data_IF_602973204167
#
_entry.id   IF_602973204167
#
_cell.length_a   1.000
_cell.length_b   1.000
_cell.length_c   1.000
_cell.angle_alpha   90.00
_cell.angle_beta   90.00
_cell.angle_gamma   90.00
#
_symmetry.space_group_name_H-M   'P 1'
#
loop_
_entity.id
_entity.type
_entity.pdbx_description
1 polymer ?
#
# COMPACT_ATOMS: atom_id res chain seq x y z
N UNK A 1 2.53 0.64 6.15
CA UNK A 1 1.42 1.35 5.20
C UNK A 1 0.18 1.17 6.14
N UNK A 2 -0.67 2.31 5.97
CA UNK A 2 -2.01 2.43 6.28
C UNK A 2 -2.79 3.47 5.38
N UNK A 3 -4.08 3.07 5.06
CA UNK A 3 -4.73 4.46 4.48
C UNK A 3 -6.22 5.15 5.47
N UNK A 4 -5.93 6.34 5.55
CA UNK A 4 -6.99 7.10 5.84
C UNK A 4 -8.62 6.90 5.52
N UNK A 5 -8.70 6.94 4.42
CA UNK A 5 -10.05 6.54 3.32
C UNK A 5 -10.00 5.56 2.54
N UNK A 6 -10.22 4.61 3.16
CA UNK A 6 -10.54 3.55 2.59
C UNK A 6 -11.48 3.22 1.48
N UNK A 7 -11.26 2.53 0.07
CA UNK A 7 -11.96 1.96 -0.90
C UNK A 7 -12.93 0.85 -0.11
N UNK A 8 -12.47 0.43 0.88
CA UNK A 8 -13.64 -0.86 1.41
C UNK A 8 -14.65 -0.28 2.40
N UNK A 9 -15.78 0.02 1.78
CA UNK A 9 -16.55 0.83 2.54
C UNK A 9 -16.23 2.37 3.14
N UNK A 10 -14.84 2.72 3.11
CA UNK A 10 -14.62 2.99 4.54
C UNK A 10 -15.20 5.04 4.16
N UNK A 11 -15.93 5.36 3.85
CA UNK A 11 -16.35 6.80 3.81
C UNK A 11 -18.08 6.35 4.27
N UNK A 12 -18.65 5.04 4.26
CA UNK A 12 -20.02 4.98 4.12
C UNK A 12 -20.05 4.31 5.33
N UNK A 13 -19.21 3.55 6.26
CA UNK A 13 -19.24 2.43 7.24
C UNK A 13 -18.09 3.34 8.32
N UNK A 14 -18.93 3.47 9.56
CA UNK A 14 -18.32 4.11 10.79
C UNK A 14 -17.28 3.10 11.32
N UNK A 15 -16.04 3.70 11.56
CA UNK A 15 -15.12 2.94 12.77
C UNK A 15 -15.59 2.47 14.01
N UNK A 16 -14.90 1.37 14.58
CA UNK A 16 -15.11 0.76 15.43
C UNK A 16 -16.07 1.14 17.39
N UNK A 17 -15.64 2.93 17.08
CA UNK A 17 -16.11 4.00 17.55
C UNK A 17 -17.21 4.48 17.36
N UNK A 18 -17.87 4.51 16.24
CA UNK A 18 -19.07 5.10 15.51
C UNK A 18 -18.88 6.09 14.95
N UNK A 19 -17.41 6.49 14.04
CA UNK A 19 -17.07 7.72 13.49
C UNK A 19 -17.08 7.53 12.45
N UNK A 20 -17.63 8.12 11.17
CA UNK A 20 -17.47 8.24 9.83
C UNK A 20 -16.40 9.04 9.84
N UNK A 21 -15.66 9.02 8.45
CA UNK A 21 -14.21 10.17 8.25
C UNK A 21 -13.98 11.27 8.12
N UNK A 22 -15.51 11.71 8.02
CA UNK A 22 -15.95 12.89 7.09
C UNK A 22 -17.45 13.05 6.97
N UNK A 23 -17.47 15.03 7.84
CA UNK A 23 -18.99 14.96 7.48
C UNK A 23 -19.58 15.56 6.18
N UNK A 24 -20.68 14.49 5.98
CA UNK A 24 -21.68 14.44 4.83
C UNK A 24 -20.20 14.52 3.35
N UNK A 25 -19.65 13.45 3.55
CA UNK A 25 -18.51 13.20 2.79
C UNK A 25 -17.87 14.39 1.78
N UNK A 26 -17.92 15.38 2.97
CA UNK A 26 -17.24 16.46 2.15
C UNK A 26 -15.43 16.28 2.77
N UNK A 27 -14.53 16.09 1.94
CA UNK A 27 -13.26 15.72 2.48
C UNK A 27 -12.29 17.36 3.11
N UNK A 28 -13.17 18.36 3.15
CA UNK A 28 -12.80 19.73 3.94
C UNK A 28 -13.27 19.73 5.61
N UNK A 29 -14.36 18.86 5.80
CA UNK A 29 -14.63 18.75 7.16
C UNK A 29 -14.58 17.10 7.32
N UNK A 30 -13.24 17.62 8.09
CA UNK A 30 -12.70 15.80 9.04
C UNK A 30 -13.82 15.54 10.10
N UNK A 31 -14.04 14.48 10.74
CA UNK A 31 -14.46 13.92 11.84
C UNK A 31 -13.94 13.77 12.78
N UNK A 32 -13.41 14.69 13.70
CA UNK A 32 -12.14 14.37 15.00
C UNK A 32 -12.80 13.34 15.65
N UNK A 33 -14.06 12.26 16.27
CA UNK A 33 -13.69 11.14 16.76
C UNK A 33 -13.34 10.27 15.76
N UNK A 34 -13.26 10.27 14.74
CA UNK A 34 -12.66 9.35 13.30
C UNK A 34 -10.92 9.45 13.23
N UNK A 35 -10.74 10.75 13.64
CA UNK A 35 -9.32 11.54 14.00
C UNK A 35 -8.07 10.65 15.03
N UNK A 36 -8.78 10.80 15.75
CA UNK A 36 -8.47 10.61 17.62
C UNK A 36 -7.88 9.05 16.87
N UNK A 37 -8.40 8.09 16.37
CA UNK A 37 -7.95 7.17 16.08
C UNK A 37 -6.83 6.69 15.27
N UNK A 38 -7.06 7.30 14.28
CA UNK A 38 -5.84 7.53 13.38
C UNK A 38 -4.97 7.92 14.00
N UNK A 39 -4.65 9.44 14.76
CA UNK A 39 -3.67 10.22 15.85
C UNK A 39 -3.03 9.25 16.58
N UNK A 40 -3.94 8.03 17.14
CA UNK A 40 -3.42 7.24 18.51
C UNK A 40 -2.43 5.96 17.67
N UNK A 41 -3.09 5.44 16.38
CA UNK A 41 -1.71 4.59 15.69
C UNK A 41 -0.95 5.23 15.26
N UNK A 42 -0.64 6.37 14.96
CA UNK A 42 0.53 7.57 14.64
C UNK A 42 1.55 7.71 15.51
N UNK A 43 0.77 8.02 17.20
CA UNK A 43 1.52 8.16 17.81
C UNK A 43 2.35 6.91 18.65
N UNK A 44 1.15 5.45 18.62
CA UNK A 44 1.69 4.71 19.03
C UNK A 44 3.63 4.12 18.24
N UNK A 45 2.90 4.06 16.90
CA UNK A 45 4.23 3.71 15.65
C UNK A 45 5.39 4.74 16.38
N UNK A 46 5.10 5.93 16.14
CA UNK A 46 6.40 6.98 16.09
C UNK A 46 7.21 6.31 17.96
N UNK A 47 6.35 6.17 19.02
CA UNK A 47 6.90 5.78 20.42
C UNK A 47 7.68 4.35 20.25
N UNK A 48 7.30 3.91 18.79
CA UNK A 48 8.28 2.72 18.75
C UNK A 48 8.73 2.52 17.69
N UNK A 49 9.41 3.87 17.52
CA UNK A 49 10.67 4.46 16.39
C UNK A 49 9.98 4.00 15.04
N UNK A 50 8.88 3.43 14.57
CA UNK A 50 8.76 3.33 13.59
C UNK A 50 7.73 4.83 13.15
N UNK A 51 7.85 4.88 11.54
CA UNK A 51 6.98 5.63 10.79
C UNK A 51 5.88 4.94 9.84
N UNK A 52 4.94 5.61 9.99
CA UNK A 52 3.65 5.29 9.11
C UNK A 52 3.75 5.94 7.57
N UNK A 53 3.59 4.77 6.17
CA UNK A 53 3.82 5.13 5.27
C UNK A 53 2.19 4.99 5.20
N UNK A 54 1.26 6.85 5.22
CA UNK A 54 0.15 7.06 5.40
C UNK A 54 -0.11 7.98 3.81
N UNK A 55 -1.68 6.74 3.69
CA UNK A 55 -1.99 7.25 2.56
C UNK A 55 -3.39 8.02 2.88
N UNK A 56 -3.57 9.40 2.56
CA UNK A 56 -4.30 10.50 3.02
C UNK A 56 -5.57 9.50 2.60
N UNK A 57 -5.79 8.73 1.04
CA UNK A 57 -6.87 8.28 0.45
C UNK A 57 -6.68 7.21 -0.09
N UNK A 58 -7.27 5.99 -0.37
CA UNK A 58 -7.08 5.56 -1.50
C UNK A 58 -7.36 5.96 -3.08
N UNK A 59 -6.99 5.64 -4.26
CA UNK A 59 -6.82 6.57 -5.25
C UNK A 59 -8.35 6.24 -6.35
N UNK A 60 -9.30 5.25 -5.76
CA UNK A 60 -10.60 4.87 -6.06
C UNK A 60 -11.45 6.40 -5.71
N UNK A 61 -11.35 6.79 -4.63
CA UNK A 61 -11.84 8.05 -4.24
C UNK A 61 -11.65 9.28 -5.31
N UNK A 62 -10.58 9.40 -5.78
CA UNK A 62 -9.88 9.99 -7.18
C UNK A 62 -10.26 10.24 -8.28
N UNK A 63 -11.10 8.34 -8.57
CA UNK A 63 -11.36 8.28 -10.23
C UNK A 63 -13.14 8.41 -10.11
N UNK A 64 -13.55 9.16 -11.01
CA UNK A 64 -14.94 9.02 -12.13
C UNK A 64 -15.34 7.77 -12.03
N UNK A 65 -16.28 7.17 -11.49
CA UNK A 65 -16.90 5.70 -11.60
C UNK A 65 -18.46 5.62 -11.72
N UNK A 66 -18.46 4.60 -12.67
CA UNK A 66 -20.21 4.81 -13.50
C UNK A 66 -21.14 5.86 -13.19
N UNK A 67 -21.02 7.13 -14.35
CA UNK A 67 -20.93 8.32 -13.94
C UNK A 67 -21.52 8.61 -12.26
N UNK A 68 -20.90 8.53 -11.54
CA UNK A 68 -20.39 9.02 -10.14
C UNK A 68 -19.27 10.03 -9.77
N UNK A 69 -19.50 11.44 -9.58
CA UNK A 69 -18.00 12.48 -9.72
C UNK A 69 -17.30 11.41 -8.90
N UNK A 70 -15.96 11.50 -8.67
CA UNK A 70 -14.96 11.06 -7.78
C UNK A 70 -15.13 12.22 -6.77
N UNK A 71 -15.08 11.31 -5.27
CA UNK A 71 -14.99 12.56 -4.12
C UNK A 71 -14.01 13.66 -4.07
N UNK A 72 -12.73 13.61 -4.61
CA UNK A 72 -12.07 14.84 -4.87
C UNK A 72 -11.88 15.43 -6.22
N UNK A 73 -11.56 16.72 -5.58
CA UNK A 73 -11.20 17.99 -6.74
C UNK A 73 -10.03 18.85 -6.98
N UNK A 74 -9.17 19.17 -7.68
CA UNK A 74 -8.57 20.16 -7.32
C UNK A 74 -8.77 20.70 -5.55
N UNK A 75 -9.53 21.58 -5.67
CA UNK A 75 -9.46 22.64 -4.48
C UNK A 75 -9.96 21.68 -2.99
N UNK A 76 -10.95 21.06 -3.39
CA UNK A 76 -10.77 20.28 -2.34
C UNK A 76 -9.91 19.60 -1.07
N UNK A 77 -8.87 18.43 -2.46
CA UNK A 77 -7.66 17.71 -2.51
C UNK A 77 -7.13 18.95 -1.47
N UNK A 78 -6.45 19.88 -2.07
CA UNK A 78 -5.49 20.73 -1.62
C UNK A 78 -5.91 21.20 0.08
N UNK A 79 -7.42 21.62 -0.18
CA UNK A 79 -7.69 21.64 1.67
C UNK A 79 -7.46 20.70 2.36
N UNK A 80 -8.06 19.55 2.23
CA UNK A 80 -7.73 18.40 2.82
C UNK A 80 -6.65 17.51 2.79
N UNK A 81 -5.74 18.02 1.85
CA UNK A 81 -3.71 17.78 2.42
C UNK A 81 -3.15 18.70 3.08
N UNK A 82 -4.12 20.22 2.90
CA UNK A 82 -3.22 20.93 4.18
C UNK A 82 -4.11 20.83 5.47
N UNK A 83 -5.04 20.03 5.68
CA UNK A 83 -5.53 19.87 7.07
C UNK A 83 -4.85 19.01 7.48
N UNK A 84 -4.36 17.68 7.13
CA UNK A 84 -3.91 16.73 6.92
C UNK A 84 -2.14 16.87 7.53
N UNK A 85 -1.35 17.50 6.89
CA UNK A 85 0.15 18.17 6.48
C UNK A 85 0.04 18.62 7.93
N UNK A 86 -1.14 19.94 8.23
CA UNK A 86 -1.05 20.72 9.44
C UNK A 86 -0.90 19.94 10.65
N UNK A 87 -2.06 18.87 10.55
CA UNK A 87 -2.36 17.69 11.80
C UNK A 87 -0.75 16.85 12.07
N UNK A 88 -0.69 16.83 11.42
CA UNK A 88 1.29 15.53 11.28
C UNK A 88 2.05 16.15 10.97
N UNK A 89 2.37 17.22 10.88
CA UNK A 89 3.53 17.88 10.63
C UNK A 89 5.01 17.59 11.79
N UNK A 90 4.52 17.01 12.95
CA UNK A 90 5.45 16.95 13.55
C UNK A 90 5.30 15.07 14.17
N UNK A 91 4.45 14.52 13.40
CA UNK A 91 4.72 13.14 13.56
C UNK A 91 5.63 11.79 12.82
N UNK A 92 5.90 11.09 13.24
CA UNK A 92 6.69 9.77 12.51
C UNK A 92 5.99 9.74 11.20
N UNK A 93 5.10 10.46 10.02
CA UNK A 93 4.72 10.29 8.88
C UNK A 93 5.91 10.21 7.77
N UNK A 94 5.17 9.34 6.67
CA UNK A 94 5.66 9.77 5.16
C UNK A 94 4.66 9.38 3.95
N UNK A 95 4.26 10.40 3.84
CA UNK A 95 3.29 10.46 2.95
C UNK A 95 3.25 10.04 1.50
N UNK A 96 1.71 8.89 1.19
CA UNK A 96 2.01 7.89 0.17
C UNK A 96 0.69 8.32 -0.58
N UNK A 97 0.82 9.21 -1.39
CA UNK A 97 -0.35 9.35 -2.31
C UNK A 97 -0.73 7.86 -3.09
N UNK A 98 -1.98 7.87 -4.13
CA UNK A 98 -2.65 7.10 -5.05
C UNK A 98 -3.13 5.89 -4.48
N UNK A 99 -2.48 4.84 -4.55
CA UNK A 99 -3.45 3.58 -3.86
C UNK A 99 -4.01 2.56 -5.09
N UNK A 100 -3.05 1.71 -5.45
CA UNK A 100 -3.56 0.95 -6.57
C UNK A 100 -3.74 0.80 -7.74
N UNK A 101 -3.62 2.23 -8.10
CA UNK A 101 -4.44 2.78 -9.71
C UNK A 101 -3.47 3.48 -10.32
N UNK A 102 -3.19 3.77 -11.40
CA UNK A 102 -2.93 4.31 -12.11
C UNK A 102 -3.23 6.14 -12.37
N UNK A 103 -2.12 6.76 -12.89
CA UNK A 103 -3.05 8.36 -13.44
C UNK A 103 -3.61 7.97 -14.42
N UNK A 104 -4.81 8.19 -14.99
CA UNK A 104 -5.20 8.10 -16.40
C UNK A 104 -5.91 9.47 -17.14
N UNK A 105 -5.92 10.17 -16.49
CA UNK A 105 -6.66 11.61 -16.56
C UNK A 105 -6.03 13.00 -16.02
N UNK A 106 -5.56 14.24 -16.96
CA UNK A 106 -5.25 15.06 -16.45
C UNK A 106 -5.69 15.84 -14.97
N UNK A 107 -7.27 15.39 -15.63
CA UNK A 107 -8.00 16.04 -13.64
C UNK A 107 -7.17 14.69 -12.20
N UNK A 108 -7.60 13.58 -12.59
CA UNK A 108 -6.81 13.10 -11.71
C UNK A 108 -5.05 13.48 -11.29
N UNK A 109 -4.50 13.43 -12.43
CA UNK A 109 -2.94 14.72 -12.35
C UNK A 109 -3.19 15.73 -11.61
N UNK A 110 -3.78 16.43 -11.86
CA UNK A 110 -4.19 17.89 -10.97
C UNK A 110 -4.68 17.48 -9.59
N UNK A 111 -5.54 16.62 -9.13
CA UNK A 111 -5.86 16.54 -7.84
C UNK A 111 -5.05 15.72 -7.21
N UNK A 112 -4.22 14.80 -7.96
CA UNK A 112 -3.05 14.83 -6.64
C UNK A 112 -1.84 15.68 -6.38
N UNK A 113 -1.23 16.41 -7.94
CA UNK A 113 -0.92 17.77 -7.32
C UNK A 113 -1.17 19.09 -6.63
N UNK A 114 -2.33 18.87 -6.53
CA UNK A 114 -3.10 19.70 -5.46
C UNK A 114 -3.56 19.00 -3.93
N UNK A 115 -3.25 17.66 -3.87
CA UNK A 115 -3.11 17.47 -2.47
C UNK A 115 -1.71 17.48 -2.18
N UNK A 116 -0.85 16.94 -2.81
CA UNK A 116 0.33 17.62 -2.55
C UNK A 116 1.32 18.10 -1.91
N UNK A 117 0.65 19.56 -2.50
CA UNK A 117 1.00 20.76 -2.49
C UNK A 117 0.29 21.19 -1.00
N UNK A 118 -0.77 20.77 -0.94
CA UNK A 118 -1.65 20.94 0.62
C UNK A 118 -0.60 20.67 1.48
N UNK A 119 -0.58 19.47 1.30
CA UNK A 119 0.37 18.30 2.52
C UNK A 119 1.35 19.31 2.79
N UNK A 120 2.07 20.11 1.59
CA UNK A 120 3.55 20.00 1.73
C UNK A 120 3.37 21.47 2.56
N UNK A 121 2.16 22.24 2.02
CA UNK A 121 1.99 23.48 3.57
C UNK A 121 1.69 23.24 4.08
N UNK A 122 1.08 22.17 4.50
CA UNK A 122 0.64 22.12 6.07
C UNK A 122 1.51 21.57 6.95
N UNK A 123 2.78 20.90 6.27
CA UNK A 123 3.58 20.50 7.15
C UNK A 123 5.05 21.35 7.34
N UNK A 124 5.15 22.11 6.45
CA UNK A 124 6.10 22.54 6.31
C UNK A 124 7.19 22.03 4.93
N UNK A 125 6.58 21.18 3.92
CA UNK A 125 7.36 20.69 3.15
C UNK A 125 8.89 19.88 4.06
N UNK A 126 8.52 19.14 5.29
CA UNK A 126 9.90 18.33 5.91
C UNK A 126 9.37 17.14 5.85
N UNK A 127 8.55 16.15 5.59
CA UNK A 127 8.42 14.77 5.24
C UNK A 127 8.56 14.96 4.19
N UNK A 128 9.03 13.22 4.27
CA UNK A 128 8.67 12.47 2.35
C UNK A 128 7.48 12.22 1.74
N UNK A 129 7.52 12.42 0.85
CA UNK A 129 6.13 11.90 0.06
C UNK A 129 6.44 10.70 -1.18
N UNK A 130 6.01 10.46 -1.54
CA UNK A 130 5.63 9.15 -3.01
C UNK A 130 4.15 8.97 -3.30
N UNK A 131 4.38 8.51 -4.17
CA UNK A 131 2.97 7.97 -5.22
C UNK A 131 2.92 6.26 -5.43
N UNK A 132 1.76 5.80 -4.88
CA UNK A 132 1.85 4.09 -5.07
C UNK A 132 0.88 3.64 -6.16
N UNK A 133 1.60 3.27 -7.29
CA UNK A 133 0.89 3.06 -8.37
C UNK A 133 0.16 1.62 -8.18
N UNK A 134 -0.64 1.10 -9.63
CA UNK A 134 -1.27 0.00 -9.19
C UNK A 134 0.12 -1.25 -9.85
N UNK A 135 -0.47 -2.29 -9.82
CA UNK A 135 0.63 -3.53 -10.12
C UNK A 135 1.45 -3.36 -11.64
N UNK A 136 3.15 -4.06 -11.41
CA UNK A 136 3.83 -3.90 -11.92
C UNK A 136 4.69 -2.33 -12.98
N UNK A 137 4.00 -1.79 -12.01
CA UNK A 137 3.95 0.28 -12.27
C UNK A 137 4.64 0.76 -11.34
N UNK A 138 5.33 1.86 -12.01
CA UNK A 138 6.17 2.78 -10.64
C UNK A 138 5.50 4.63 -11.25
N UNK A 139 5.55 4.90 -9.86
CA UNK A 139 5.43 6.42 -9.53
C UNK A 139 5.87 7.02 -10.46
N UNK A 140 7.18 6.87 -10.95
CA UNK A 140 8.18 7.85 -12.35
C UNK A 140 7.15 7.87 -13.27
N UNK A 141 6.74 7.03 -13.78
CA UNK A 141 5.78 7.28 -15.54
C UNK A 141 5.33 8.47 -14.67
N UNK A 142 4.35 9.33 -13.93
CA UNK A 142 3.43 10.06 -13.71
C UNK A 142 4.53 11.45 -12.66
N UNK A 143 4.70 11.48 -11.87
CA UNK A 143 5.78 12.03 -11.18
C UNK A 143 6.90 12.20 -10.60
N UNK A 144 8.05 11.42 -11.42
CA UNK A 144 9.60 11.36 -11.15
C UNK A 144 10.53 13.05 -11.15
N UNK A 145 9.15 14.12 -11.58
CA UNK A 145 10.08 15.58 -12.28
C UNK A 145 9.22 16.10 -10.86
N UNK A 146 8.42 15.73 -10.47
CA UNK A 146 7.56 16.50 -9.46
C UNK A 146 8.73 16.64 -8.17
N UNK A 147 8.62 18.01 -7.81
CA UNK A 147 9.29 18.82 -6.26
C UNK A 147 8.99 17.92 -5.34
N UNK A 148 7.83 17.38 -4.68
CA UNK A 148 7.36 16.87 -3.60
C UNK A 148 7.55 15.53 -4.00
N UNK A 149 7.99 14.32 -4.69
CA UNK A 149 7.93 13.19 -4.90
C UNK A 149 9.41 12.92 -4.32
N UNK A 150 9.88 12.13 -3.43
CA UNK A 150 10.53 12.03 -2.99
C UNK A 150 12.05 11.20 -3.43
N UNK A 151 10.56 10.36 -3.23
CA UNK A 151 11.43 8.69 -3.82
C UNK A 151 10.70 8.15 -4.42
N UNK A 152 10.64 7.04 -5.60
CA UNK A 152 9.80 6.76 -6.45
C UNK A 152 9.20 4.94 -5.46
N UNK A 153 7.86 5.03 -5.66
CA UNK A 153 6.94 3.68 -5.68
C UNK A 153 7.05 2.49 -6.61
N UNK A 154 7.22 1.53 -6.72
CA UNK A 154 7.23 0.40 -7.38
C UNK A 154 6.09 -0.27 -6.46
N UNK A 155 5.09 -0.76 -7.30
CA UNK A 155 4.45 -2.25 -6.62
C UNK A 155 4.78 -3.71 -7.99
N UNK A 156 5.59 -4.20 -7.54
CA UNK A 156 5.60 -5.63 -7.96
C UNK A 156 4.28 -6.49 -8.68
N UNK A 157 3.44 -6.49 -7.33
CA UNK A 157 2.15 -7.05 -7.25
C UNK A 157 2.27 -8.60 -7.31
N UNK A 158 0.99 -9.42 -7.84
CA UNK A 158 0.89 -10.30 -7.29
C UNK A 158 0.61 -11.76 -8.66
N UNK A 159 1.18 -11.08 -9.76
CA UNK A 159 1.32 -11.50 -11.23
C UNK A 159 1.67 -13.08 -11.40
N UNK A 160 3.18 -13.51 -10.53
CA UNK A 160 3.31 -14.67 -10.84
C UNK A 160 4.56 -15.19 -9.29
N UNK A 161 4.75 -16.29 -8.84
CA UNK A 161 5.72 -16.74 -8.13
C UNK A 161 6.93 -16.84 -8.53
N UNK A 162 8.16 -16.13 -7.74
CA UNK A 162 9.15 -16.07 -8.02
C UNK A 162 9.51 -14.78 -8.96
N UNK A 163 8.63 -13.56 -8.86
CA UNK A 163 8.75 -12.42 -9.59
C UNK A 163 10.41 -11.85 -10.02
N UNK A 164 10.59 -11.81 -11.15
CA UNK A 164 12.02 -11.25 -11.16
C UNK A 164 11.99 -9.18 -11.28
N UNK A 165 12.13 -9.51 -9.50
CA UNK A 165 11.65 -7.67 -9.53
C UNK A 165 12.99 -6.67 -9.66
N UNK A 166 14.55 -7.45 -9.79
CA UNK A 166 15.33 -6.77 -10.35
C UNK A 166 15.30 -6.55 -11.62
N UNK A 167 14.73 -6.89 -12.33
CA UNK A 167 14.11 -6.00 -14.06
C UNK A 167 13.73 -4.62 -13.84
N UNK A 168 13.17 -4.42 -12.68
CA UNK A 168 13.00 -2.82 -12.61
C UNK A 168 14.23 -1.95 -12.13
N UNK A 169 14.85 -2.38 -12.00
CA UNK A 169 16.56 -1.73 -11.38
C UNK A 169 17.11 -0.93 -12.36
N UNK A 170 17.04 -1.33 -13.52
CA UNK A 170 17.73 -0.95 -14.45
C UNK A 170 16.90 0.15 -14.99
N UNK A 171 15.74 0.52 -14.74
CA UNK A 171 14.74 1.55 -15.37
C UNK A 171 15.38 2.35 -13.89
N UNK A 172 15.65 2.44 -12.89
CA UNK A 172 15.43 3.41 -11.96
C UNK A 172 17.18 4.49 -12.17
N UNK A 173 17.96 3.54 -13.00
CA UNK A 173 19.16 3.88 -12.71
C UNK A 173 19.32 4.96 -13.82
N UNK A 174 18.66 4.92 -14.93
CA UNK A 174 18.78 5.92 -16.05
C UNK A 174 17.69 6.97 -16.08
N UNK A 175 16.86 7.22 -14.88
CA UNK A 175 16.28 8.16 -14.34
C UNK A 175 17.19 9.89 -13.94
N UNK A 176 16.82 10.79 -14.26
CA UNK A 176 17.63 12.24 -14.17
C UNK A 176 16.45 13.32 -13.10
N UNK A 177 16.04 13.04 -11.96
CA UNK A 177 17.34 13.32 -11.24
C UNK A 177 17.15 11.78 -10.78
N UNK A 178 18.89 11.07 -10.56
CA UNK A 178 18.42 9.68 -9.27
C UNK A 178 17.83 9.77 -7.78
N UNK A 179 16.66 9.20 -8.03
CA UNK A 179 16.24 9.33 -6.58
C UNK A 179 15.75 7.98 -6.33
N UNK A 180 15.75 7.77 -4.62
CA UNK A 180 15.24 6.31 -4.17
C UNK A 180 14.54 6.08 -4.95
N UNK A 181 13.89 4.19 -4.81
CA UNK A 181 13.08 3.85 -5.22
C UNK A 181 13.13 2.83 -3.73
N UNK A 182 11.51 2.39 -3.49
CA UNK A 182 10.66 1.05 -2.68
C UNK A 182 9.29 0.22 -3.42
N UNK A 183 10.18 -1.13 -3.43
CA UNK A 183 9.03 -1.71 -3.68
C UNK A 183 8.30 -2.08 -2.34
N UNK A 184 7.30 -1.54 -2.28
CA UNK A 184 5.82 -0.73 -1.38
C UNK A 184 4.71 -1.76 -1.29
N UNK A 185 4.86 -2.49 -2.86
CA UNK A 185 3.49 -3.71 -2.41
C UNK A 185 4.16 -4.54 -3.56
N UNK A 186 5.53 -5.53 -2.92
CA UNK A 186 5.33 -6.71 -3.45
C UNK A 186 4.12 -7.94 -3.45
N UNK A 187 4.61 -9.13 -3.73
CA UNK A 187 3.39 -10.21 -3.24
C UNK A 187 3.68 -10.43 -1.59
N UNK A 188 2.12 -10.95 -1.13
CA UNK A 188 1.62 -10.86 0.00
C UNK A 188 1.90 -12.37 0.36
N UNK A 189 2.37 -12.62 1.45
CA UNK A 189 2.76 -13.74 2.05
C UNK A 189 1.16 -14.43 1.88
N UNK A 190 0.63 -15.44 1.85
CA UNK A 190 -1.04 -16.36 1.87
C UNK A 190 -1.75 -15.64 1.01
N UNK A 191 -1.43 -14.92 -0.06
CA UNK A 191 -2.02 -14.45 -0.94
C UNK A 191 -1.92 -15.33 -2.10
N UNK A 192 -3.05 -15.99 -2.90
CA UNK A 192 -3.00 -16.63 -4.08
C UNK A 192 -2.46 -15.87 -5.43
N UNK A 193 -1.78 -16.25 -6.38
CA UNK A 193 -1.10 -15.54 -7.25
C UNK A 193 -2.07 -15.71 -8.23
N UNK A 194 -2.36 -14.47 -8.73
CA UNK A 194 -2.91 -13.79 -9.50
C UNK A 194 -4.39 -14.31 -9.17
N UNK A 195 -4.86 -13.26 -7.87
CA UNK A 195 -5.92 -13.75 -7.05
C UNK A 195 -7.37 -13.70 -7.39
N UNK A 196 -7.07 -12.51 -8.48
CA UNK A 196 -8.58 -11.80 -9.15
C UNK A 196 -8.94 -12.93 -10.33
N UNK A 197 -8.26 -13.48 -10.58
CA UNK A 197 -8.90 -14.82 -11.58
C UNK A 197 -10.30 -16.00 -10.87
N UNK A 198 -9.66 -16.18 -9.69
CA UNK A 198 -9.84 -17.04 -8.85
C UNK A 198 -11.66 -16.33 -7.99
N UNK A 199 -11.78 -15.69 -8.32
CA UNK A 199 -13.34 -15.03 -7.38
C UNK A 199 -14.33 -15.20 -8.07
N UNK A 200 -14.12 -16.25 -9.58
CA UNK A 200 -15.49 -17.09 -10.24
C UNK A 200 -15.08 -18.27 -10.16
N UNK A 201 -16.13 -18.83 -9.02
CA UNK A 201 -15.64 -20.52 -8.81
C UNK A 201 -16.32 -21.06 -9.75
N UNK A 202 -17.69 -20.71 -10.33
CA UNK A 202 -17.97 -21.33 -11.61
C UNK A 202 -17.16 -21.27 -12.75
N UNK A 203 -16.49 -20.73 -13.11
CA UNK A 203 -15.46 -20.75 -14.29
C UNK A 203 -14.79 -21.62 -14.52
N UNK A 204 -14.60 -22.40 -12.76
CA UNK A 204 -13.26 -23.64 -12.55
C UNK A 204 -14.20 -25.13 -12.51
N UNK A 205 -15.37 -24.86 -12.23
CA UNK A 205 -16.63 -25.61 -12.34
C UNK A 205 -16.77 -26.01 -10.82
N UNK A 206 -16.25 -25.24 -10.05
CA UNK A 206 -16.79 -25.75 -8.55
C UNK A 206 -17.73 -24.50 -8.07
N UNK A 207 -18.16 -24.58 -6.41
CA UNK A 207 -18.93 -23.72 -5.83
C UNK A 207 -17.72 -23.07 -4.15
N UNK A 208 -18.36 -22.09 -4.00
CA UNK A 208 -17.42 -21.43 -2.75
C UNK A 208 -17.64 -22.58 -1.77
N UNK A 209 -18.06 -23.14 -1.47
CA UNK A 209 -18.24 -24.13 -0.12
C UNK A 209 -17.25 -25.18 -0.69
N UNK A 210 -16.96 -25.90 -1.50
CA UNK A 210 -15.75 -26.51 -2.01
C UNK A 210 -14.64 -26.28 -1.81
N UNK A 211 -14.14 -24.72 -1.64
CA UNK A 211 -12.94 -23.93 -1.48
C UNK A 211 -13.00 -23.36 -0.21
N UNK A 212 -13.80 -22.91 0.28
CA UNK A 212 -13.79 -22.03 1.37
C UNK A 212 -14.46 -23.08 2.61
N UNK A 213 -13.75 -23.07 3.86
CA UNK A 213 -14.48 -23.98 4.98
C UNK A 213 -15.80 -23.04 5.47
N UNK A 214 -16.49 -23.93 6.51
CA UNK A 214 -17.98 -23.05 7.04
C UNK A 214 -16.95 -21.39 7.55
N UNK A 215 -16.12 -22.07 8.83
CA UNK A 215 -14.93 -20.93 9.34
C UNK A 215 -14.61 -19.79 8.50
N UNK A 216 -14.95 -19.68 7.44
CA UNK A 216 -14.21 -18.90 6.51
C UNK A 216 -12.88 -18.69 5.70
N UNK A 217 -11.97 -19.89 6.11
CA UNK A 217 -10.73 -19.80 5.66
C UNK A 217 -10.51 -20.98 4.64
N UNK A 218 -9.79 -20.63 3.72
CA UNK A 218 -9.48 -21.91 2.52
C UNK A 218 -9.13 -23.41 3.18
N UNK A 219 -9.90 -24.04 2.79
CA UNK A 219 -9.87 -25.92 2.92
C UNK A 219 -8.88 -26.55 1.75
N UNK A 220 -9.18 -25.80 0.42
CA UNK A 220 -8.89 -26.79 -0.60
C UNK A 220 -7.84 -25.78 -1.51
N UNK A 221 -6.45 -25.36 -1.02
CA UNK A 221 -5.17 -24.49 -1.82
C UNK A 221 -5.05 -25.22 -3.33
N UNK A 222 -5.36 -26.66 -3.77
CA UNK A 222 -5.29 -27.31 -5.23
C UNK A 222 -5.90 -26.14 -6.05
N UNK A 223 -6.88 -25.83 -5.78
CA UNK A 223 -8.38 -24.78 -6.55
C UNK A 223 -7.18 -23.32 -7.10
N UNK A 224 -6.06 -23.54 -6.30
CA UNK A 224 -5.84 -21.86 -6.67
C UNK A 224 -4.30 -22.78 -7.52
N UNK A 225 -4.39 -23.34 -8.97
CA UNK A 225 -3.39 -23.68 -9.91
C UNK A 225 -1.82 -22.68 -9.98
N UNK A 226 -2.20 -21.80 -10.06
CA UNK A 226 -0.96 -21.33 -10.12
C UNK A 226 0.03 -20.45 -8.76
N UNK A 227 -0.65 -21.12 -7.81
CA UNK A 227 -0.51 -21.20 -6.52
C UNK A 227 -0.39 -20.24 -5.67
N UNK A 228 0.35 -20.26 -3.94
CA UNK A 228 -0.29 -19.46 -3.21
C UNK A 228 0.87 -18.81 -2.41
N UNK A 229 1.46 -17.71 -2.61
CA UNK A 229 2.95 -16.66 -2.20
C UNK A 229 3.25 -17.44 -0.89
N UNK A 230 4.29 -18.26 -0.78
CA UNK A 230 5.03 -18.47 0.90
C UNK A 230 6.03 -17.74 1.10
N UNK A 231 6.63 -18.08 2.41
CA UNK A 231 7.89 -17.43 2.97
C UNK A 231 9.28 -17.68 1.82
N UNK A 232 9.55 -18.31 1.13
CA UNK A 232 10.41 -18.52 0.16
C UNK A 232 10.13 -17.40 -0.85
N UNK A 233 8.83 -17.27 -1.52
CA UNK A 233 8.56 -15.87 -2.33
C UNK A 233 9.04 -14.75 -1.74
N UNK A 234 8.55 -14.55 -0.48
CA UNK A 234 8.33 -12.89 0.08
C UNK A 234 9.78 -13.07 0.32
N UNK A 235 10.86 -13.88 0.72
CA UNK A 235 12.46 -13.89 1.23
C UNK A 235 12.97 -13.21 0.00
N UNK A 236 12.88 -14.29 -1.35
CA UNK A 236 13.56 -13.92 -2.31
C UNK A 236 13.03 -12.48 -3.05
N UNK A 237 11.91 -11.79 -3.24
CA UNK A 237 11.46 -10.45 -3.78
C UNK A 237 12.45 -9.42 -2.95
N UNK A 238 12.79 -9.95 -1.43
CA UNK A 238 12.87 -9.09 -0.70
C UNK A 238 14.58 -8.84 -0.80
N UNK A 239 15.04 -10.34 -1.02
CA UNK A 239 16.80 -9.60 -1.42
C UNK A 239 17.13 -9.19 -2.45
N UNK A 240 15.96 -9.68 -3.74
CA UNK A 240 16.12 -9.12 -5.04
C UNK A 240 16.06 -7.71 -4.95
N UNK A 241 15.37 -7.34 -4.11
CA UNK A 241 14.51 -5.70 -4.18
C UNK A 241 16.02 -5.32 -3.69
N UNK A 242 16.06 -5.42 -2.78
CA UNK A 242 17.36 -4.82 -2.16
C UNK A 242 18.76 -4.81 -2.71
N UNK A 243 18.96 -6.29 -3.12
CA UNK A 243 20.30 -6.24 -3.89
C UNK A 243 20.24 -5.60 -5.47
N UNK A 244 19.28 -5.44 -6.07
CA UNK A 244 18.84 -4.09 -7.08
C UNK A 244 18.81 -2.70 -6.96
N UNK A 245 19.25 -2.36 -5.39
CA UNK A 245 19.65 -1.19 -5.19
C UNK A 245 18.48 -0.19 -4.76
N UNK A 246 17.18 -0.62 -4.30
CA UNK A 246 16.31 -0.59 -3.80
C UNK A 246 16.36 0.34 -2.26
N UNK A 247 15.87 1.13 -2.04
CA UNK A 247 15.94 1.62 -0.88
C UNK A 247 15.36 1.30 0.16
N UNK A 248 14.31 0.56 -0.12
CA UNK A 248 13.12 -0.46 0.79
C UNK A 248 12.35 -1.37 0.11
N UNK A 249 11.45 -2.15 0.59
CA UNK A 249 10.94 -3.14 0.95
C UNK A 249 9.62 -3.27 1.73
N UNK A 250 8.38 -3.57 1.62
CA UNK A 250 6.95 -3.49 2.47
C UNK A 250 6.72 -5.44 1.97
N UNK A 251 7.00 -5.96 3.51
CA UNK A 251 6.37 -7.18 3.47
C UNK A 251 4.90 -6.67 3.01
N UNK A 252 4.05 -7.69 3.03
CA UNK A 252 2.56 -7.87 2.90
C UNK A 252 2.21 -9.55 3.10
N UNK A 253 0.89 -9.51 3.91
CA UNK A 253 0.57 -10.63 4.47
C UNK A 253 -0.89 -10.63 4.39
N UNK A 254 -1.63 -11.33 3.63
CA UNK A 254 -2.97 -11.93 3.03
C UNK A 254 -4.43 -11.60 4.07
N UNK A 255 -4.03 -12.35 5.20
CA UNK A 255 -4.62 -12.07 6.57
C UNK A 255 -4.65 -10.57 7.01
N UNK A 256 -3.42 -10.35 7.32
CA UNK A 256 -3.05 -8.50 8.10
C UNK A 256 -3.55 -8.01 7.12
N UNK A 257 -3.37 -7.53 6.24
CA UNK A 257 -3.78 -6.34 5.70
C UNK A 257 -5.31 -5.77 5.84
N UNK A 258 -6.20 -7.16 5.68
CA UNK A 258 -7.22 -6.54 5.50
C UNK A 258 -8.18 -7.60 6.95
N UNK A 259 -7.20 -7.06 7.70
CA UNK A 259 -7.75 -7.23 9.03
C UNK A 259 -8.94 -8.55 9.72
N UNK A 260 -8.37 -9.85 8.41
CA UNK A 260 -9.57 -10.41 8.31
C UNK A 260 -9.84 -11.45 10.28
N UNK A 261 -11.32 -11.33 10.52
CA UNK A 261 -11.14 -12.84 11.80
C UNK A 261 -12.71 -13.28 11.62
N UNK A 262 -12.88 -14.30 12.78
CA UNK A 262 -13.75 -15.12 12.90
C UNK A 262 -15.32 -13.96 12.38
N UNK A 263 -15.76 -14.51 11.41
CA UNK A 263 -17.24 -13.76 11.10
C UNK A 263 -17.56 -12.60 10.51
N UNK A 264 -16.07 -12.36 10.17
CA UNK A 264 -15.58 -11.11 8.95
C UNK A 264 -15.85 -11.48 7.94
N UNK A 265 -15.78 -10.40 7.08
CA UNK A 265 -15.14 -10.19 5.27
C UNK A 265 -14.44 -10.35 4.82
N UNK A 266 -14.13 -10.92 4.55
CA UNK A 266 -12.69 -10.91 3.13
C UNK A 266 -13.19 -10.47 2.09
N UNK A 267 -11.59 -9.96 1.65
CA UNK A 267 -11.52 -9.32 0.21
C UNK A 267 -11.07 -10.03 -0.53
N UNK A 268 -10.26 -11.19 -0.32
CA UNK A 268 -9.07 -12.26 -0.66
C UNK A 268 -9.53 -13.43 0.02
N UNK A 269 -9.52 -14.94 -0.27
CA UNK A 269 -9.89 -15.87 0.96
C UNK A 269 -8.14 -15.34 1.13
N UNK A 270 -8.64 -15.99 2.58
CA UNK A 270 -7.19 -16.70 3.03
C UNK A 270 -6.69 -17.69 3.88
N UNK A 271 -5.88 -18.01 4.37
CA UNK A 271 -5.57 -19.50 5.18
C UNK A 271 -5.55 -19.44 6.47
N UNK A 272 -5.59 -18.48 7.46
CA UNK A 272 -5.59 -17.65 8.73
C UNK A 272 -6.40 -16.33 8.76
N UNK A 273 -6.76 -16.68 10.18
CA UNK A 273 -7.18 -14.88 10.77
C UNK A 273 -5.68 -14.28 10.76
N UNK A 274 -6.26 -12.88 10.96
CA UNK A 274 -4.85 -12.17 11.11
C UNK A 274 -4.20 -12.04 12.09
N UNK A 275 -4.61 -12.51 12.98
CA UNK A 275 -4.00 -12.59 14.45
C UNK A 275 -3.53 -13.96 14.64
N UNK A 276 -3.21 -15.27 13.72
CA UNK A 276 -2.54 -16.44 13.27
C UNK A 276 -1.52 -15.90 12.34
N UNK A 277 -1.62 -14.92 11.36
CA UNK A 277 -0.66 -14.87 10.33
C UNK A 277 0.04 -13.93 11.43
N UNK A 278 0.54 -13.18 12.26
CA UNK A 278 1.88 -12.06 12.63
C UNK A 278 2.84 -12.79 12.74
N UNK A 279 3.22 -14.36 13.00
CA UNK A 279 4.48 -14.98 12.88
C UNK A 279 4.58 -16.35 12.09
N UNK A 280 4.13 -15.73 10.87
CA UNK A 280 4.29 -16.38 9.59
C UNK A 280 5.80 -16.48 9.13
N UNK A 281 6.12 -18.07 8.49
CA UNK A 281 7.92 -17.40 8.23
C UNK A 281 7.91 -16.54 7.26
N UNK A 282 7.16 -16.07 6.39
CA UNK A 282 8.06 -14.73 5.71
C UNK A 282 7.99 -13.30 6.59
N UNK A 283 7.20 -13.57 7.75
CA UNK A 283 7.55 -12.07 8.38
C UNK A 283 8.92 -12.34 9.31
N UNK A 284 9.28 -13.61 9.56
CA UNK A 284 10.26 -13.84 10.62
C UNK A 284 11.58 -13.60 9.57
N UNK A 285 11.45 -14.21 8.07
CA UNK A 285 12.83 -14.18 7.61
C UNK A 285 13.04 -12.35 7.51
N UNK A 286 12.38 -11.54 7.15
CA UNK A 286 12.60 -9.69 7.39
C UNK A 286 13.04 -9.78 8.54
N UNK A 287 13.19 -10.24 10.12
CA UNK A 287 14.50 -10.21 10.66
C UNK A 287 15.80 -9.95 9.90
N UNK A 288 16.34 -11.26 9.63
CA UNK A 288 17.47 -11.64 8.41
C UNK A 288 17.68 -10.53 7.68
N UNK A 289 16.78 -9.92 6.60
CA UNK A 289 16.86 -9.00 5.73
C UNK A 289 17.06 -7.91 5.87
N UNK A 290 16.47 -7.62 7.36
CA UNK A 290 16.87 -6.36 8.31
C UNK A 290 17.90 -6.51 8.84
N UNK A 291 19.05 -7.51 9.40
CA UNK A 291 19.69 -7.40 10.22
C UNK A 291 21.14 -7.13 9.04
N UNK A 292 20.92 -8.03 7.57
CA UNK A 292 21.95 -7.85 6.67
C UNK A 292 22.20 -6.46 6.23
N UNK A 293 20.71 -5.68 6.23
CA UNK A 293 20.77 -4.03 5.83
C UNK A 293 21.24 -3.59 6.47
N UNK A 294 21.35 -3.88 8.06
CA UNK A 294 21.53 -2.41 9.14
C UNK A 294 22.96 -3.06 9.46
N UNK A 295 23.58 -4.08 9.08
CA UNK A 295 25.36 -4.90 9.21
C UNK A 295 25.70 -3.68 8.44
N UNK A 296 25.23 -3.69 7.27
CA UNK A 296 26.05 -3.04 5.64
C UNK A 296 25.55 -1.94 5.50
N UNK A 297 25.92 -0.29 5.51
CA UNK A 297 25.24 1.28 5.16
C UNK A 297 24.82 0.32 3.61
N UNK A 298 22.99 0.97 3.69
CA UNK A 298 22.61 0.47 1.92
C UNK A 298 23.16 2.04 0.80
N UNK A 299 23.74 2.97 1.75
CA UNK A 299 23.89 4.24 0.94
C UNK A 299 25.03 3.72 0.19
N UNK A 300 26.11 2.99 0.69
CA UNK A 300 27.48 2.38 0.38
C UNK A 300 27.14 0.92 -0.80
N UNK A 301 26.32 0.48 -0.84
CA UNK A 301 25.83 -0.67 -1.55
C UNK A 301 24.83 -0.72 -3.10
N UNK A 302 26.09 -0.37 -3.84
CA UNK A 302 25.72 -0.41 -4.99
C UNK A 302 25.75 -2.02 -6.26
N UNK A 303 24.56 -1.78 -7.00
CA UNK A 303 24.43 -2.46 -7.81
C UNK A 303 25.68 -2.99 -8.89
N UNK A 304 26.10 -3.82 -8.93
CA UNK A 304 27.28 -4.13 -10.02
C UNK A 304 26.93 -3.95 -11.41
N UNK A 305 26.57 -3.30 -12.35
CA UNK A 305 26.31 -3.55 -13.55
C UNK A 305 27.38 -3.57 -15.04
N UNK A 306 27.25 -4.52 -15.77
CA UNK A 306 27.86 -5.05 -16.41
C UNK A 306 27.93 -4.51 -17.77
#
# INVERSE_FOLDING_TARGET
QAVILSELDGLDKPNAYGYLPLVDKDPTQITEGYFELVDFVIREAGKRGMYIGLLPTWANNVVEKDGNPALFNPDNAYTYGKILGTRYKNEAVIWILGGDRNVVTDKEFEIWQSMAKGIQEGNGGTQLMSYHPTGEISSHYWFHNESWLSFNILQSGHYRRMDPVYRFSGMYAQLNPIKPFVNAEPSYEDIPVLFWEYFDYAKFGKKKEDIIGDNGLIKDTTYFTDGIYDDYDIRMQAYWTYFSGAAGYTYGNNAIWQMYKPGGKYHVPCLTFWDGALDRPGAECMRYVKSLFTMYPLDRIRPVRN
#
